data_IF_925802557368
#
_entry.id   IF_925802557368
#
_cell.length_a   1.000
_cell.length_b   1.000
_cell.length_c   1.000
_cell.angle_alpha   90.00
_cell.angle_beta   90.00
_cell.angle_gamma   90.00
#
_symmetry.space_group_name_H-M   'P 1'
#
loop_
_entity.id
_entity.type
_entity.pdbx_description
1 polymer ?
#
# COMPACT_ATOMS: atom_id res chain seq x y z
N UNK A 1 -14.27 -8.27 -21.90
CA UNK A 1 -15.16 -7.56 -20.37
C UNK A 1 -14.20 -8.77 -19.49
N UNK A 2 -13.27 -8.04 -19.17
CA UNK A 2 -12.06 -8.50 -17.90
C UNK A 2 -12.70 -8.56 -17.07
N UNK A 3 -12.71 -9.46 -15.95
CA UNK A 3 -13.16 -8.72 -14.07
C UNK A 3 -12.71 -8.57 -13.39
N UNK A 4 -13.00 -7.62 -12.93
CA UNK A 4 -11.67 -6.50 -12.14
C UNK A 4 -11.12 -7.86 -10.93
N UNK A 5 -10.02 -7.84 -11.36
CA UNK A 5 -9.26 -9.03 -11.04
C UNK A 5 -8.42 -7.96 -9.04
N UNK A 6 -8.79 -8.55 -8.62
CA UNK A 6 -9.11 -7.95 -6.89
C UNK A 6 -7.22 -8.27 -6.73
N UNK A 7 -6.78 -7.04 -6.69
CA UNK A 7 -5.50 -6.68 -6.07
C UNK A 7 -5.47 -6.16 -4.58
N UNK A 8 -5.02 -7.88 -3.75
CA UNK A 8 -4.89 -8.04 -2.49
C UNK A 8 -6.30 -8.76 -2.39
N UNK A 9 -6.24 -9.63 -1.01
CA UNK A 9 -7.34 -9.31 0.09
C UNK A 9 -6.83 -9.29 1.97
N UNK A 10 -7.68 -8.45 2.38
CA UNK A 10 -7.66 -7.56 3.84
C UNK A 10 -8.53 -9.21 4.39
N UNK A 11 -7.83 -9.80 5.19
CA UNK A 11 -8.46 -10.58 6.40
C UNK A 11 -8.45 -10.10 7.71
N UNK A 12 -9.57 -9.91 8.25
CA UNK A 12 -9.37 -9.70 9.81
C UNK A 12 -9.42 -11.41 10.64
N UNK A 13 -8.57 -11.04 10.93
CA UNK A 13 -7.94 -12.73 12.25
C UNK A 13 -8.47 -12.58 13.29
N UNK A 14 -9.85 -12.27 13.62
CA UNK A 14 -10.13 -12.94 14.88
C UNK A 14 -10.00 -11.50 16.20
N UNK A 15 -10.91 -10.48 15.85
CA UNK A 15 -10.40 -9.55 17.20
C UNK A 15 -11.74 -9.78 17.60
N UNK A 16 -12.07 -9.62 19.25
CA UNK A 16 -13.01 -9.23 19.69
C UNK A 16 -14.34 -8.85 19.68
N UNK A 17 -13.82 -7.56 18.81
CA UNK A 17 -14.76 -6.58 18.24
C UNK A 17 -14.47 -6.43 16.57
N UNK A 18 -15.59 -6.59 15.79
CA UNK A 18 -15.13 -6.68 14.16
C UNK A 18 -14.75 -5.25 14.21
N UNK A 19 -13.55 -4.44 13.28
CA UNK A 19 -13.86 -3.37 13.35
C UNK A 19 -14.46 -3.10 11.99
N UNK A 20 -14.82 -1.43 12.44
CA UNK A 20 -16.09 -1.34 11.65
C UNK A 20 -15.15 -0.13 10.20
N UNK A 21 -15.53 -0.56 9.05
CA UNK A 21 -14.72 0.27 7.92
C UNK A 21 -15.96 1.45 8.11
N UNK A 22 -15.12 2.73 8.59
CA UNK A 22 -16.12 4.42 8.78
C UNK A 22 -16.07 4.85 7.60
N UNK A 23 -15.27 4.87 6.75
CA UNK A 23 -15.14 5.55 5.21
C UNK A 23 -14.55 4.68 4.27
N UNK A 24 -14.08 5.27 2.67
CA UNK A 24 -13.71 4.40 1.79
C UNK A 24 -13.37 5.47 0.67
N UNK A 25 -12.23 5.09 -0.20
CA UNK A 25 -11.45 6.02 -1.12
C UNK A 25 -11.37 5.28 -2.55
N UNK A 26 -11.50 5.43 -3.10
CA UNK A 26 -11.11 4.91 -4.56
C UNK A 26 -10.91 5.71 -5.53
N UNK A 27 -9.91 5.73 -6.04
CA UNK A 27 -9.46 6.63 -7.18
C UNK A 27 -8.70 6.05 -8.22
N UNK A 28 -8.85 6.22 -9.41
CA UNK A 28 -7.76 5.63 -10.75
C UNK A 28 -7.18 7.28 -11.35
N UNK A 29 -6.13 7.14 -11.78
CA UNK A 29 -6.02 8.50 -12.68
C UNK A 29 -5.12 7.62 -14.18
N UNK A 30 -5.15 8.32 -15.14
CA UNK A 30 -4.29 8.36 -16.14
C UNK A 30 -5.46 7.20 -16.85
N UNK A 31 -4.89 6.55 -17.76
CA UNK A 31 -5.71 5.17 -18.74
C UNK A 31 -5.13 4.17 -19.10
N UNK A 32 -6.20 3.66 -19.87
CA UNK A 32 -5.85 1.90 -19.92
C UNK A 32 -4.38 1.18 -19.53
N UNK A 33 -3.57 2.03 -20.14
CA UNK A 33 -1.68 1.66 -20.46
C UNK A 33 -1.07 2.63 -19.47
N UNK A 34 -1.53 3.33 -18.82
CA UNK A 34 -0.68 4.97 -18.19
C UNK A 34 -1.49 4.70 -17.12
N UNK A 35 -1.67 3.97 -15.77
CA UNK A 35 -2.25 4.35 -14.79
C UNK A 35 -2.03 3.97 -13.24
N UNK A 36 -2.85 5.01 -12.59
CA UNK A 36 -2.59 4.85 -11.03
C UNK A 36 -4.04 4.65 -10.30
N UNK A 37 -3.75 3.11 -9.71
CA UNK A 37 -5.27 2.99 -9.09
C UNK A 37 -4.67 3.06 -7.68
N UNK A 38 -5.59 3.72 -6.75
CA UNK A 38 -5.73 3.96 -5.20
C UNK A 38 -7.08 3.43 -4.88
N UNK A 39 -6.98 2.52 -3.43
CA UNK A 39 -8.15 2.02 -3.15
C UNK A 39 -7.90 2.37 -1.66
N UNK A 40 -8.76 2.33 -0.69
CA UNK A 40 -8.21 2.29 0.83
C UNK A 40 -9.72 2.79 1.38
N UNK A 41 -9.03 2.41 2.67
CA UNK A 41 -10.81 2.72 3.69
C UNK A 41 -9.96 3.01 5.14
N UNK A 42 -10.74 3.68 6.19
CA UNK A 42 -10.70 3.87 7.71
C UNK A 42 -11.29 2.50 8.56
N UNK A 43 -10.81 2.42 9.50
CA UNK A 43 -11.20 1.10 10.43
C UNK A 43 -10.92 1.93 11.61
N UNK A 44 -12.05 1.91 12.33
CA UNK A 44 -12.97 2.81 13.66
C UNK A 44 -12.00 3.98 13.19
N UNK A 45 -12.13 4.92 12.86
CA UNK A 45 -11.35 6.31 13.02
C UNK A 45 -9.62 6.22 13.08
N UNK A 46 -8.89 5.10 13.60
CA UNK A 46 -7.66 4.85 14.23
C UNK A 46 -6.68 4.35 12.80
N UNK A 47 -7.13 3.74 12.12
CA UNK A 47 -6.19 3.56 10.92
C UNK A 47 -6.71 3.12 9.33
N UNK A 48 -6.05 4.22 8.72
CA UNK A 48 -6.35 4.03 7.45
C UNK A 48 -5.35 3.29 6.69
N UNK A 49 -5.74 1.88 5.43
CA UNK A 49 -5.38 1.36 5.16
C UNK A 49 -5.89 1.73 3.52
N UNK A 50 -4.26 2.02 2.62
CA UNK A 50 -4.36 2.34 0.95
C UNK A 50 -4.11 1.52 0.88
N UNK A 51 -4.53 0.89 -0.38
CA UNK A 51 -3.79 0.18 -1.64
C UNK A 51 -3.47 0.12 -2.44
N UNK A 52 -2.42 0.90 -3.09
CA UNK A 52 -1.95 1.12 -4.56
C UNK A 52 -1.54 0.17 -5.49
N UNK A 53 -2.40 -0.06 -7.08
CA UNK A 53 -1.55 -0.54 -8.03
C UNK A 53 -0.75 0.53 -8.91
N UNK A 54 0.34 0.62 -8.82
CA UNK A 54 1.10 1.47 -10.32
C UNK A 54 1.10 0.83 -11.31
N UNK A 55 0.51 1.33 -12.66
CA UNK A 55 0.79 0.27 -13.76
C UNK A 55 2.33 0.48 -14.44
N UNK A 56 3.23 -0.68 -14.46
CA UNK A 56 4.53 -1.16 -14.87
C UNK A 56 4.76 0.31 -15.86
N UNK A 57 3.66 0.90 -16.89
CA UNK A 57 3.85 2.14 -17.58
C UNK A 57 4.18 3.56 -16.82
N UNK A 58 3.60 3.53 -16.00
CA UNK A 58 3.05 4.85 -15.22
C UNK A 58 4.69 5.13 -15.06
N UNK A 59 5.10 6.41 -14.88
CA UNK A 59 5.65 7.72 -14.15
C UNK A 59 5.74 8.10 -12.91
N UNK A 60 7.01 7.73 -12.53
CA UNK A 60 6.63 8.19 -11.04
C UNK A 60 6.23 9.79 -10.51
N UNK A 61 5.95 10.42 -11.49
CA UNK A 61 5.38 11.46 -11.29
C UNK A 61 3.73 11.23 -11.46
N UNK A 62 3.50 11.16 -12.60
CA UNK A 62 2.16 10.34 -12.61
C UNK A 62 1.54 9.48 -11.14
N UNK A 63 2.43 8.76 -10.05
CA UNK A 63 2.65 8.20 -9.21
C UNK A 63 2.09 9.42 -8.15
N UNK A 64 3.27 10.20 -7.44
CA UNK A 64 2.88 10.79 -6.96
C UNK A 64 2.19 12.03 -7.31
N UNK A 65 1.79 12.64 -8.20
CA UNK A 65 0.49 13.35 -8.44
C UNK A 65 -0.81 12.78 -7.77
N UNK A 66 -0.88 11.51 -8.23
CA UNK A 66 -1.75 10.65 -8.22
C UNK A 66 -2.39 10.40 -5.88
N UNK A 67 -1.03 10.34 -5.69
CA UNK A 67 -0.54 10.14 -3.82
C UNK A 67 -0.95 11.27 -3.60
N UNK A 68 -0.91 12.52 -3.97
CA UNK A 68 -1.04 14.08 -3.41
C UNK A 68 -2.73 14.22 -3.60
N UNK A 69 -3.30 13.53 -4.28
CA UNK A 69 -5.15 13.85 -4.53
C UNK A 69 -5.30 12.87 -3.62
N UNK A 70 -5.12 12.05 -2.79
CA UNK A 70 -5.35 11.64 -1.27
C UNK A 70 -4.98 11.90 -0.11
N UNK A 71 -3.72 13.01 0.02
CA UNK A 71 -3.17 13.26 0.50
C UNK A 71 -4.59 13.48 1.71
N UNK A 72 -5.26 14.80 1.82
CA UNK A 72 -6.03 14.81 2.60
C UNK A 72 -6.86 13.66 3.70
N UNK A 73 -7.41 12.87 3.36
CA UNK A 73 -7.73 11.54 3.31
C UNK A 73 -6.73 10.93 4.58
N UNK A 74 -5.27 11.07 3.60
CA UNK A 74 -3.85 10.33 4.39
C UNK A 74 -4.10 11.06 5.74
N UNK A 75 -3.94 12.14 5.35
CA UNK A 75 -3.41 13.46 6.74
C UNK A 75 -4.72 13.78 7.80
N UNK A 76 -6.51 13.32 7.46
CA UNK A 76 -6.47 13.07 8.93
C UNK A 76 -6.68 11.77 9.53
N UNK A 77 -5.52 10.73 9.64
CA UNK A 77 -4.96 9.48 10.31
C UNK A 77 -4.04 9.41 11.02
N UNK A 78 -4.17 9.92 12.16
CA UNK A 78 -2.84 9.19 13.13
C UNK A 78 -2.11 7.77 12.46
N UNK A 79 -2.76 6.93 12.64
CA UNK A 79 -2.04 5.32 11.98
C UNK A 79 -2.34 5.34 10.61
N UNK A 80 -1.34 5.38 9.46
CA UNK A 80 -1.66 4.94 8.25
C UNK A 80 -0.81 3.58 7.56
N UNK A 81 -0.88 2.82 6.63
CA UNK A 81 -0.70 2.27 6.18
C UNK A 81 -0.76 2.57 4.23
N UNK A 82 0.00 2.30 4.02
CA UNK A 82 0.03 2.41 2.19
C UNK A 82 1.06 1.04 2.01
N UNK A 83 0.14 0.31 0.97
CA UNK A 83 0.43 -1.10 0.72
C UNK A 83 0.03 -0.90 -0.92
N UNK A 84 0.68 -1.77 -1.81
CA UNK A 84 0.77 -1.86 -3.18
C UNK A 84 1.76 -2.76 -3.70
N UNK A 85 1.78 -2.85 -5.63
CA UNK A 85 2.26 -2.92 -6.24
C UNK A 85 2.90 -1.86 -6.64
N UNK A 86 4.07 -0.76 -6.37
CA UNK A 86 4.24 0.32 -6.87
C UNK A 86 4.77 0.16 -8.39
N UNK A 87 5.28 -0.62 -8.81
CA UNK A 87 6.34 -1.01 -10.13
C UNK A 87 7.36 0.26 -9.83
N UNK A 88 8.06 0.35 -8.94
CA UNK A 88 9.23 1.03 -8.88
C UNK A 88 10.03 0.46 -8.13
N UNK A 89 11.56 0.59 -8.00
CA UNK A 89 12.11 0.13 -6.91
C UNK A 89 12.42 0.68 -5.94
N UNK A 90 11.93 -0.22 -4.53
CA UNK A 90 11.96 0.55 -3.02
C UNK A 90 13.23 0.18 -2.36
N UNK A 91 14.47 0.96 -2.98
CA UNK A 91 15.38 0.92 -2.66
C UNK A 91 15.93 1.85 -1.32
N UNK A 92 16.22 1.66 -0.50
CA UNK A 92 16.84 2.82 0.52
C UNK A 92 17.67 4.49 -0.06
N UNK A 93 16.81 4.94 0.01
CA UNK A 93 16.67 6.48 -0.70
C UNK A 93 16.09 6.78 -2.09
N UNK A 94 15.15 5.47 -2.43
CA UNK A 94 14.57 5.83 -3.84
C UNK A 94 14.06 6.88 -3.80
N UNK A 95 13.56 7.67 -4.83
CA UNK A 95 12.82 9.13 -5.10
C UNK A 95 11.56 8.91 -4.38
N UNK A 96 11.02 7.20 -4.41
CA UNK A 96 9.43 6.74 -3.68
C UNK A 96 9.52 7.24 -2.47
N UNK A 97 10.90 6.31 -1.89
CA UNK A 97 10.63 5.92 -0.07
C UNK A 97 10.73 7.94 0.33
N UNK A 98 11.70 8.49 -0.83
CA UNK A 98 12.38 10.37 -0.15
C UNK A 98 10.96 10.58 0.03
N UNK A 99 9.90 10.73 -1.31
CA UNK A 99 8.84 11.66 -1.56
C UNK A 99 7.90 10.59 -0.56
N UNK A 100 7.76 9.33 0.05
CA UNK A 100 6.65 8.89 1.18
C UNK A 100 7.23 9.39 2.23
N UNK A 101 8.31 9.18 2.85
CA UNK A 101 8.90 10.15 3.87
C UNK A 101 8.38 11.51 3.60
N UNK A 102 8.63 12.71 2.85
CA UNK A 102 8.81 13.64 3.01
C UNK A 102 7.06 14.48 2.53
N UNK A 103 6.01 13.61 2.09
CA UNK A 103 4.59 13.91 1.80
C UNK A 103 3.74 13.56 2.65
N UNK A 104 4.11 12.11 3.01
CA UNK A 104 3.26 11.53 4.50
C UNK A 104 3.84 11.41 5.39
N UNK A 105 4.95 11.43 5.82
CA UNK A 105 5.76 11.39 6.93
C UNK A 105 5.82 9.42 7.14
N UNK A 106 5.51 8.88 6.14
CA UNK A 106 5.85 7.33 6.14
C UNK A 106 7.35 6.86 5.91
N UNK A 107 7.69 5.61 6.46
CA UNK A 107 8.74 4.94 6.28
C UNK A 107 8.12 3.77 5.49
N UNK A 108 9.33 2.95 5.12
CA UNK A 108 9.27 1.55 4.73
C UNK A 108 8.88 0.29 5.58
N UNK A 109 8.18 -0.27 5.98
CA UNK A 109 7.98 -1.87 6.89
C UNK A 109 8.18 -2.88 5.86
N UNK A 110 7.84 -2.80 5.46
CA UNK A 110 8.29 -4.27 4.35
C UNK A 110 9.94 -4.64 4.11
N UNK A 111 10.04 -5.46 4.07
CA UNK A 111 11.76 -6.02 4.37
C UNK A 111 12.51 -5.27 2.31
N UNK A 112 13.66 -5.30 2.72
CA UNK A 112 14.13 -4.82 1.30
C UNK A 112 14.57 -6.42 0.43
N UNK A 113 13.57 -7.29 -0.06
CA UNK A 113 13.58 -8.48 -0.75
C UNK A 113 12.92 -8.65 -1.22
N UNK A 114 13.11 -9.26 -3.03
CA UNK A 114 12.08 -9.76 -3.86
C UNK A 114 11.05 -10.30 -3.27
N UNK A 115 10.41 -9.63 -3.88
CA UNK A 115 8.50 -9.17 -4.25
C UNK A 115 8.00 -10.27 -5.15
N UNK A 116 8.82 -10.33 -6.38
CA UNK A 116 8.74 -10.98 -7.68
C UNK A 116 9.70 -12.19 -8.03
N UNK A 117 9.47 -12.88 -8.71
CA UNK A 117 9.74 -14.37 -9.88
C UNK A 117 10.80 -13.45 -10.15
N UNK A 118 10.82 -11.94 -10.45
CA UNK A 118 12.05 -11.66 -11.35
C UNK A 118 13.20 -11.23 -10.45
N UNK A 119 12.98 -11.28 -9.04
CA UNK A 119 14.11 -10.84 -8.46
C UNK A 119 14.03 -8.74 -7.99
N UNK A 120 12.62 -8.51 -8.34
CA UNK A 120 12.19 -7.20 -8.18
C UNK A 120 12.03 -6.82 -6.99
N UNK A 121 12.11 -5.57 -6.15
CA UNK A 121 12.16 -5.18 -5.10
C UNK A 121 10.93 -4.11 -5.33
N UNK A 122 9.35 -3.92 -5.19
CA UNK A 122 8.41 -3.39 -5.97
C UNK A 122 6.96 -3.58 -5.70
N UNK A 123 6.98 -4.82 -4.97
CA UNK A 123 5.82 -4.65 -3.63
C UNK A 123 6.65 -3.80 -2.34
N UNK A 124 4.85 -3.14 -1.85
CA UNK A 124 5.79 -2.83 0.02
C UNK A 124 4.92 -2.37 0.83
N UNK A 125 5.23 -2.14 2.04
CA UNK A 125 4.08 -1.24 2.69
C UNK A 125 5.01 0.03 3.54
N UNK A 126 4.47 1.23 3.13
CA UNK A 126 4.74 2.25 3.93
C UNK A 126 3.93 2.48 5.18
N UNK A 127 4.55 3.07 6.13
CA UNK A 127 3.20 3.92 6.82
C UNK A 127 4.10 4.40 7.93
N UNK A 128 3.37 5.09 9.12
CA UNK A 128 3.25 5.79 10.39
C UNK A 128 2.36 5.58 10.82
N UNK A 129 2.65 4.75 11.74
CA UNK A 129 2.05 4.39 13.31
C UNK A 129 2.48 4.45 14.20
N UNK A 130 2.10 5.13 15.38
CA UNK A 130 2.58 5.46 16.97
C UNK A 130 1.82 3.81 17.85
N UNK A 131 0.48 4.21 17.68
CA UNK A 131 -0.24 2.96 18.62
C UNK A 131 -0.29 1.04 17.95
N UNK A 132 0.80 1.21 17.13
CA UNK A 132 0.80 -0.24 16.59
C UNK A 132 2.14 -1.09 16.57
N UNK A 133 2.40 -2.15 16.81
CA UNK A 133 3.58 -2.71 15.73
C UNK A 133 3.05 -3.15 15.00
N UNK A 134 3.96 -3.37 13.43
CA UNK A 134 3.75 -3.87 12.25
C UNK A 134 4.78 -4.58 11.56
N UNK A 135 4.15 -5.92 11.46
CA UNK A 135 5.45 -6.71 11.09
C UNK A 135 4.96 -7.16 9.82
N UNK A 136 5.74 -7.36 8.82
CA UNK A 136 5.46 -7.59 7.63
C UNK A 136 5.86 -8.48 7.39
N UNK A 137 5.74 -9.87 6.36
CA UNK A 137 6.14 -11.02 5.80
C UNK A 137 5.71 -11.60 4.28
N UNK A 138 7.20 -11.83 3.73
CA UNK A 138 7.14 -12.16 2.28
C UNK A 138 6.97 -13.87 2.62
N UNK A 139 6.15 -14.12 1.78
CA UNK A 139 5.56 -15.70 1.27
C UNK A 139 6.02 -16.16 -0.10
N UNK A 140 6.41 -17.17 -0.34
CA UNK A 140 6.13 -17.81 -1.64
C UNK A 140 4.98 -18.03 -2.34
N UNK A 141 4.91 -17.50 -3.60
CA UNK A 141 3.82 -17.76 -3.90
C UNK A 141 3.71 -18.91 -5.47
N UNK A 142 3.35 -20.49 -5.41
CA UNK A 142 3.35 -20.93 -6.83
C UNK A 142 2.49 -20.48 -7.59
N UNK A 143 1.44 -19.27 -8.17
CA UNK A 143 0.12 -19.15 -8.32
C UNK A 143 0.65 -17.61 -9.04
N UNK A 144 1.70 -17.07 -8.70
CA UNK A 144 1.48 -15.58 -9.29
C UNK A 144 3.00 -15.11 -9.02
N UNK A 145 3.39 -14.55 -10.44
CA UNK A 145 4.54 -13.85 -10.37
C UNK A 145 4.72 -12.88 -9.03
N UNK A 146 4.04 -12.50 -8.20
CA UNK A 146 3.91 -12.08 -7.37
C UNK A 146 3.96 -12.19 -5.64
N UNK A 147 4.73 -12.61 -4.93
CA UNK A 147 4.54 -12.90 -3.41
C UNK A 147 4.07 -12.33 -2.59
N UNK A 148 3.27 -12.79 -2.11
CA UNK A 148 2.31 -12.09 -1.11
C UNK A 148 2.90 -11.45 0.08
N UNK A 149 2.97 -10.50 0.63
CA UNK A 149 3.14 -9.82 1.55
C UNK A 149 1.81 -9.72 2.53
N UNK A 150 2.06 -10.48 3.85
CA UNK A 150 1.50 -10.86 5.09
C UNK A 150 1.71 -9.49 5.87
N UNK A 151 0.91 -8.69 6.52
CA UNK A 151 0.77 -7.59 7.48
C UNK A 151 -0.19 -7.69 8.58
N UNK A 152 1.41 -7.68 9.59
CA UNK A 152 0.19 -7.79 10.85
C UNK A 152 0.33 -6.88 12.05
N UNK A 153 -0.85 -6.47 12.38
CA UNK A 153 -0.88 -4.95 13.33
C UNK A 153 -1.37 -5.72 14.16
N UNK A 154 -0.86 -5.07 15.32
CA UNK A 154 -1.17 -4.97 16.80
C UNK A 154 -0.93 -3.86 18.07
N UNK A 155 -1.85 -3.23 18.51
CA UNK A 155 -2.08 -3.05 19.60
C UNK A 155 -0.64 -2.94 20.33
N UNK A 156 0.29 -1.74 20.84
CA UNK A 156 0.72 -1.87 22.16
C UNK A 156 1.00 -2.11 23.13
#
# INVERSE_FOLDING_TARGET
MGRPQAFGTINFCKLTVEPRITDRIEIENGNSNNHVEISGFKLDNRLTIINIYNNPSSSLDLLKETLLEVKDYIDESENILILGDFNHELKLGSPLESFMLQSFGTRLFSPRESTTNARTVIDGVFGRIEDYNVEVFIYESYASHHKPLVIRVHEL
#
